data_IF_672751691427
#
_entry.id   IF_672751691427
#
_cell.length_a   1.000
_cell.length_b   1.000
_cell.length_c   1.000
_cell.angle_alpha   90.00
_cell.angle_beta   90.00
_cell.angle_gamma   90.00
#
_symmetry.space_group_name_H-M   'P 1'
#
loop_
_entity.id
_entity.type
_entity.pdbx_description
1 polymer ?
#
# COMPACT_ATOMS: atom_id res chain seq x y z
N UNK A 1 8.75 10.01 -25.92
CA UNK A 1 8.29 8.90 -24.60
C UNK A 1 8.76 7.78 -24.14
N UNK A 2 9.08 7.48 -23.34
CA UNK A 2 9.30 5.88 -23.05
C UNK A 2 8.32 5.29 -21.76
N UNK A 3 7.51 3.98 -22.33
CA UNK A 3 6.83 2.86 -22.08
C UNK A 3 7.45 1.91 -21.10
N UNK A 4 6.93 2.05 -20.10
CA UNK A 4 7.33 1.02 -18.81
C UNK A 4 6.26 0.10 -18.69
N UNK A 5 6.55 -1.75 -18.98
CA UNK A 5 5.88 -2.51 -18.92
C UNK A 5 6.43 -3.57 -17.93
N UNK A 6 5.38 -4.42 -17.02
CA UNK A 6 6.13 -5.09 -16.29
C UNK A 6 6.39 -6.16 -17.19
N UNK A 7 5.37 -7.19 -17.19
CA UNK A 7 5.83 -8.31 -18.70
C UNK A 7 5.49 -8.35 -20.39
N UNK A 8 5.87 -9.03 -20.61
CA UNK A 8 5.50 -9.79 -21.67
C UNK A 8 4.48 -9.36 -23.06
N UNK A 9 3.39 -9.85 -21.92
CA UNK A 9 1.87 -9.95 -21.98
C UNK A 9 1.42 -8.46 -22.21
N UNK A 10 1.83 -7.70 -21.42
CA UNK A 10 1.40 -6.25 -21.22
C UNK A 10 2.04 -5.54 -22.79
N UNK A 11 3.36 -6.29 -23.10
CA UNK A 11 3.71 -5.37 -24.19
C UNK A 11 2.92 -5.66 -25.12
N UNK A 12 2.44 -7.23 -25.17
CA UNK A 12 1.38 -7.74 -26.18
C UNK A 12 0.78 -7.15 -26.78
N UNK A 13 -0.65 -6.55 -24.87
CA UNK A 13 -1.51 -5.76 -25.31
C UNK A 13 -1.20 -4.14 -26.26
N UNK A 14 -0.02 -3.92 -25.60
CA UNK A 14 0.66 -2.38 -26.45
C UNK A 14 0.97 -2.63 -27.64
N UNK A 15 1.81 -3.54 -28.37
CA UNK A 15 2.37 -3.27 -29.31
C UNK A 15 1.17 -3.50 -30.96
N UNK A 16 0.36 -2.82 -30.97
CA UNK A 16 -0.48 -2.10 -32.20
C UNK A 16 -0.22 -0.72 -31.49
N UNK A 17 -0.37 -0.45 -30.22
CA UNK A 17 -0.34 1.34 -30.02
C UNK A 17 1.17 1.85 -30.24
N UNK A 18 2.17 0.60 -30.32
CA UNK A 18 3.49 1.38 -30.25
C UNK A 18 4.31 1.48 -31.85
N UNK A 19 3.50 0.55 -32.37
CA UNK A 19 3.54 0.60 -33.62
C UNK A 19 3.45 1.75 -34.53
N UNK A 20 1.96 2.39 -33.96
CA UNK A 20 1.25 3.06 -34.77
C UNK A 20 1.77 4.55 -34.24
N UNK A 21 2.09 4.87 -32.77
CA UNK A 21 2.90 5.94 -32.90
C UNK A 21 3.99 6.15 -32.36
N UNK A 22 4.89 7.39 -33.37
CA UNK A 22 6.08 7.65 -33.34
C UNK A 22 6.40 8.51 -32.24
N UNK A 23 6.17 8.83 -31.35
CA UNK A 23 6.46 9.51 -30.03
C UNK A 23 6.99 8.61 -28.98
N UNK A 24 6.74 7.20 -29.18
CA UNK A 24 7.38 6.31 -28.63
C UNK A 24 8.78 6.40 -28.53
N UNK A 25 9.66 6.60 -27.89
CA UNK A 25 11.22 6.62 -28.34
C UNK A 25 11.53 5.31 -27.61
N UNK A 26 11.26 4.83 -26.69
CA UNK A 26 11.61 3.68 -25.45
C UNK A 26 10.93 2.95 -24.97
N UNK A 27 11.22 1.46 -24.75
CA UNK A 27 9.89 0.47 -24.51
C UNK A 27 10.93 -0.20 -23.50
N UNK A 28 10.42 -0.33 -22.34
CA UNK A 28 11.12 -0.92 -21.00
C UNK A 28 10.71 -1.90 -20.60
N UNK A 29 10.93 -3.38 -20.36
CA UNK A 29 10.36 -4.52 -20.11
C UNK A 29 10.72 -5.12 -18.84
N UNK A 30 10.49 -5.50 -17.86
CA UNK A 30 10.81 -6.19 -16.40
C UNK A 30 11.45 -8.03 -16.82
N UNK A 31 10.55 -8.09 -18.56
CA UNK A 31 10.71 -9.86 -18.38
C UNK A 31 12.46 -9.48 -19.35
N UNK A 32 12.39 -11.06 -20.16
CA UNK A 32 13.53 -11.52 -20.97
C UNK A 32 12.46 -10.32 -22.20
N UNK A 33 13.56 -9.86 -23.32
CA UNK A 33 13.50 -9.43 -24.44
C UNK A 33 13.46 -10.37 -25.37
N UNK A 34 14.72 -11.54 -25.36
CA UNK A 34 14.57 -12.57 -26.43
C UNK A 34 13.08 -13.45 -26.43
N UNK A 35 13.13 -12.99 -25.09
CA UNK A 35 11.49 -14.46 -24.92
C UNK A 35 10.13 -13.42 -25.65
N UNK A 36 10.61 -11.99 -25.43
CA UNK A 36 9.61 -11.23 -26.10
C UNK A 36 9.74 -10.53 -27.77
N UNK A 37 10.54 -10.55 -28.03
CA UNK A 37 11.41 -10.65 -30.02
C UNK A 37 10.61 -12.04 -30.75
N UNK A 38 11.14 -13.10 -30.19
CA UNK A 38 10.58 -14.66 -30.85
C UNK A 38 8.75 -14.37 -30.72
N UNK A 39 7.75 -13.65 -29.62
CA UNK A 39 6.72 -13.98 -29.63
C UNK A 39 5.90 -13.14 -29.95
N UNK A 40 6.37 -11.45 -30.27
CA UNK A 40 5.80 -10.48 -30.75
C UNK A 40 5.68 -9.28 -32.41
N UNK A 41 6.78 -9.97 -33.20
CA UNK A 41 7.03 -9.78 -34.54
C UNK A 41 7.83 -8.40 -34.63
N UNK A 42 8.82 -8.16 -33.86
CA UNK A 42 9.22 -7.07 -33.30
C UNK A 42 10.13 -6.43 -34.16
N UNK A 43 9.76 -5.18 -35.12
CA UNK A 43 10.47 -5.31 -35.74
C UNK A 43 11.85 -3.88 -35.98
N UNK A 44 11.68 -3.42 -34.52
CA UNK A 44 13.02 -2.21 -34.19
C UNK A 44 13.54 -2.55 -33.03
N UNK A 45 14.13 -3.45 -32.56
CA UNK A 45 14.46 -3.78 -31.49
C UNK A 45 15.42 -2.98 -30.67
N UNK A 46 16.09 -1.83 -31.04
CA UNK A 46 16.56 -1.18 -30.63
C UNK A 46 15.52 0.03 -29.50
N UNK A 47 14.23 0.17 -29.71
CA UNK A 47 13.33 0.37 -29.07
C UNK A 47 13.61 -0.32 -27.84
N UNK A 48 13.69 -1.29 -27.69
CA UNK A 48 13.30 -1.88 -26.54
C UNK A 48 14.30 -2.11 -25.89
N UNK A 49 14.05 -2.16 -24.53
CA UNK A 49 15.63 -2.27 -23.04
C UNK A 49 14.58 -3.43 -21.90
N UNK A 50 15.27 -4.67 -21.82
CA UNK A 50 15.19 -4.72 -20.27
C UNK A 50 15.84 -3.77 -19.15
N UNK A 51 15.10 -4.31 -18.07
CA UNK A 51 15.07 -3.24 -17.05
C UNK A 51 15.87 -3.77 -16.47
N UNK A 52 16.39 -4.66 -16.46
CA UNK A 52 18.24 -5.52 -15.77
C UNK A 52 19.11 -4.27 -16.53
N UNK A 53 19.41 -4.53 -17.56
CA UNK A 53 20.08 -3.99 -18.80
C UNK A 53 20.54 -2.30 -18.04
N UNK A 54 19.32 -1.60 -17.79
CA UNK A 54 19.47 0.09 -17.60
C UNK A 54 20.19 0.19 -16.32
N UNK A 55 19.64 -1.04 -15.14
CA UNK A 55 20.31 -0.89 -13.86
C UNK A 55 21.90 -1.25 -14.02
N UNK A 56 22.17 -1.97 -14.93
CA UNK A 56 23.87 -2.42 -15.12
C UNK A 56 24.30 -0.88 -15.24
N UNK A 57 24.19 0.12 -16.31
CA UNK A 57 24.44 1.21 -16.92
C UNK A 57 24.93 2.20 -15.31
N UNK A 58 26.02 2.00 -15.50
CA UNK A 58 26.30 3.30 -14.43
C UNK A 58 26.39 4.97 -15.11
N UNK A 59 25.76 5.65 -14.10
CA UNK A 59 25.14 7.34 -14.82
C UNK A 59 26.32 8.08 -15.17
N UNK A 60 27.11 8.69 -16.08
CA UNK A 60 27.68 9.50 -16.06
C UNK A 60 27.76 10.49 -15.29
N UNK A 61 28.80 11.45 -15.28
CA UNK A 61 28.38 12.49 -14.87
C UNK A 61 27.12 13.91 -15.41
N UNK A 62 27.45 13.66 -16.45
CA UNK A 62 26.78 14.24 -17.82
C UNK A 62 25.07 13.76 -17.35
N UNK A 63 24.44 12.39 -17.15
CA UNK A 63 23.08 11.87 -16.61
C UNK A 63 23.01 12.89 -14.94
N UNK A 64 24.04 13.54 -14.29
CA UNK A 64 23.43 13.18 -13.04
C UNK A 64 22.54 14.40 -13.36
N UNK A 65 20.95 14.80 -12.84
CA UNK A 65 19.93 15.34 -12.47
C UNK A 65 20.33 16.80 -12.83
N UNK A 66 20.79 17.57 -13.94
CA UNK A 66 20.58 18.76 -13.70
C UNK A 66 19.69 19.66 -13.61
N UNK A 67 19.49 20.46 -12.30
CA UNK A 67 18.85 21.24 -11.62
C UNK A 67 17.28 21.56 -12.14
N UNK A 68 16.19 20.37 -12.52
CA UNK A 68 14.68 20.61 -13.22
C UNK A 68 14.07 21.96 -12.33
N UNK A 69 14.56 22.90 -12.92
CA UNK A 69 13.28 24.12 -12.48
C UNK A 69 12.12 23.41 -11.98
N UNK A 70 12.00 22.66 -11.39
CA UNK A 70 10.02 22.35 -11.32
C UNK A 70 9.25 23.18 -10.29
N UNK A 71 8.47 23.52 -10.62
CA UNK A 71 7.30 24.63 -9.88
C UNK A 71 6.56 23.79 -9.15
N UNK A 72 6.09 23.80 -8.17
CA UNK A 72 5.03 23.36 -7.18
C UNK A 72 3.23 23.30 -8.50
N UNK A 73 3.61 24.17 -9.29
CA UNK A 73 2.23 23.96 -10.13
C UNK A 73 2.61 23.05 -11.51
N UNK A 74 4.10 22.71 -12.16
CA UNK A 74 4.52 21.88 -12.68
C UNK A 74 3.14 20.80 -12.56
N UNK A 75 3.26 19.62 -13.63
CA UNK A 75 2.54 18.39 -13.57
C UNK A 75 3.56 17.66 -12.89
N UNK A 76 3.14 16.86 -11.69
CA UNK A 76 4.24 15.75 -11.19
C UNK A 76 3.31 14.44 -12.04
N UNK A 77 2.51 14.08 -12.53
CA UNK A 77 1.92 12.19 -12.63
C UNK A 77 0.37 12.68 -13.10
N UNK A 78 0.08 11.85 -14.09
CA UNK A 78 -1.32 11.54 -14.56
C UNK A 78 -2.05 10.26 -14.15
N UNK A 79 -2.95 10.11 -13.06
CA UNK A 79 -3.69 9.20 -13.04
C UNK A 79 -4.89 8.71 -13.27
N UNK A 80 -5.20 7.53 -14.08
CA UNK A 80 -6.22 7.05 -14.77
C UNK A 80 -7.65 6.33 -13.93
N UNK A 81 -8.22 7.19 -14.27
CA UNK A 81 -9.69 6.74 -13.21
C UNK A 81 -10.44 5.89 -14.26
N UNK A 82 -11.50 5.12 -13.95
CA UNK A 82 -12.69 4.58 -14.36
C UNK A 82 -13.76 5.21 -15.21
N UNK A 83 -13.99 6.57 -14.62
CA UNK A 83 -14.42 7.25 -15.21
C UNK A 83 -16.21 6.61 -15.11
N UNK A 84 -17.51 7.88 -14.58
CA UNK A 84 -18.61 7.33 -14.48
C UNK A 84 -18.90 7.02 -15.57
N UNK A 85 -18.49 7.25 -17.35
CA UNK A 85 -19.17 7.08 -18.23
C UNK A 85 -18.36 5.82 -19.13
N UNK A 86 -17.64 5.40 -18.32
CA UNK A 86 -16.98 4.22 -18.80
C UNK A 86 -15.67 4.26 -19.72
N UNK A 87 -15.46 5.63 -20.25
CA UNK A 87 -13.89 6.36 -20.51
C UNK A 87 -13.20 6.45 -19.27
N UNK A 88 -12.02 5.84 -19.51
CA UNK A 88 -11.07 6.59 -18.72
C UNK A 88 -10.74 8.03 -18.25
N UNK A 89 -10.68 8.70 -17.15
CA UNK A 89 -10.19 10.00 -17.42
C UNK A 89 -8.79 10.24 -16.67
N UNK A 90 -7.78 10.82 -17.28
CA UNK A 90 -6.73 10.96 -16.49
C UNK A 90 -6.51 12.70 -15.94
N UNK A 91 -6.29 11.91 -14.58
CA UNK A 91 -6.37 13.03 -13.06
C UNK A 91 -5.60 13.83 -13.38
N UNK A 92 -4.88 15.07 -13.16
CA UNK A 92 -3.71 15.61 -13.51
C UNK A 92 -3.14 15.82 -12.45
N UNK A 93 -2.38 15.45 -11.63
CA UNK A 93 -1.58 15.85 -10.51
C UNK A 93 -0.41 16.68 -10.09
N UNK A 94 -0.38 17.78 -9.45
CA UNK A 94 1.17 18.76 -9.53
C UNK A 94 1.56 18.38 -8.29
N UNK A 95 2.85 18.78 -8.91
CA UNK A 95 4.31 18.76 -7.46
C UNK A 95 3.54 19.20 -6.01
N UNK A 96 2.81 20.50 -6.26
CA UNK A 96 2.41 21.13 -4.88
C UNK A 96 1.13 20.28 -4.10
N UNK A 97 0.53 19.61 -5.05
CA UNK A 97 -0.30 18.75 -4.87
C UNK A 97 0.03 17.49 -3.98
N UNK A 98 0.85 16.83 -4.43
CA UNK A 98 1.16 15.76 -3.86
C UNK A 98 1.92 16.30 -2.64
N UNK A 99 2.81 17.39 -2.57
CA UNK A 99 3.39 17.83 -1.03
C UNK A 99 2.47 17.92 -0.34
N UNK A 100 1.41 19.09 -0.67
CA UNK A 100 0.41 19.41 0.69
C UNK A 100 -0.48 17.84 1.37
N UNK A 101 -0.42 17.34 0.36
CA UNK A 101 -0.86 15.36 0.78
C UNK A 101 0.09 14.70 2.13
N UNK A 102 1.38 15.38 1.37
CA UNK A 102 2.35 14.69 2.41
C UNK A 102 2.63 14.99 3.50
N UNK A 103 2.57 16.58 3.43
CA UNK A 103 2.36 17.08 4.58
C UNK A 103 1.65 16.74 5.86
N UNK A 104 0.09 16.60 5.45
CA UNK A 104 -0.93 15.93 5.78
C UNK A 104 -0.68 14.56 6.37
N UNK A 105 -0.49 14.37 5.95
CA UNK A 105 -0.13 12.52 5.93
C UNK A 105 1.29 12.19 7.06
N UNK A 106 2.47 13.29 6.80
CA UNK A 106 3.28 12.83 7.97
C UNK A 106 2.75 13.59 9.29
N UNK A 107 2.12 14.51 9.26
CA UNK A 107 1.55 14.85 10.75
C UNK A 107 0.39 14.34 11.56
N UNK A 108 -0.52 13.71 10.29
CA UNK A 108 -1.02 12.53 11.30
C UNK A 108 -0.21 11.46 11.73
N UNK A 109 0.92 10.94 11.10
CA UNK A 109 2.13 9.87 11.32
C UNK A 109 2.54 10.24 12.25
N UNK A 110 2.77 11.30 12.55
CA UNK A 110 3.83 11.19 13.44
C UNK A 110 3.89 10.87 15.27
N UNK A 111 2.36 10.51 15.43
CA UNK A 111 2.41 10.55 16.52
C UNK A 111 2.54 8.40 16.75
N UNK A 112 2.74 8.44 15.98
CA UNK A 112 2.50 6.53 15.38
C UNK A 112 4.45 6.16 15.46
N UNK A 113 5.18 7.02 15.06
CA UNK A 113 6.49 7.21 14.61
C UNK A 113 7.16 7.63 15.78
N UNK A 114 7.49 6.28 16.74
CA UNK A 114 8.67 6.53 17.42
C UNK A 114 10.16 5.69 17.31
N UNK A 115 10.10 5.36 16.05
CA UNK A 115 11.09 4.67 15.27
C UNK A 115 11.04 4.27 13.79
N UNK A 116 11.91 3.77 13.40
CA UNK A 116 11.99 3.61 11.49
C UNK A 116 10.82 2.79 11.43
N UNK A 117 9.31 3.08 10.74
CA UNK A 117 8.53 2.83 10.57
C UNK A 117 8.91 1.65 9.41
N UNK A 118 7.90 0.67 9.75
CA UNK A 118 8.08 -0.49 8.48
C UNK A 118 6.41 -0.94 7.88
N UNK A 119 6.60 -0.47 6.33
CA UNK A 119 5.15 -0.58 5.79
C UNK A 119 5.21 -1.89 4.89
N UNK A 120 3.92 -2.12 4.64
CA UNK A 120 4.15 -3.46 3.96
C UNK A 120 2.92 -2.86 2.92
N UNK A 121 3.46 -2.60 1.48
CA UNK A 121 2.84 -2.16 0.38
C UNK A 121 2.02 -3.36 -0.19
N UNK A 122 0.69 -3.13 -0.54
CA UNK A 122 -0.07 -4.20 -1.22
C UNK A 122 -0.78 -3.83 -2.29
N UNK A 123 -1.59 -2.57 -1.95
CA UNK A 123 -2.32 -1.86 -2.81
C UNK A 123 -1.68 -1.80 -4.48
N UNK A 124 -2.41 -1.18 -5.13
CA UNK A 124 -2.34 -0.33 -6.48
C UNK A 124 -1.40 0.65 -6.40
N UNK A 125 0.44 0.77 -6.98
CA UNK A 125 0.63 1.98 -6.80
C UNK A 125 -0.32 3.14 -7.77
N UNK A 126 -1.03 2.83 -8.52
CA UNK A 126 -1.71 3.37 -9.93
C UNK A 126 -2.70 4.21 -9.43
N UNK A 127 -3.28 3.77 -7.99
CA UNK A 127 -4.13 4.21 -7.18
C UNK A 127 -4.00 5.69 -7.01
N UNK A 128 -4.14 6.99 -6.62
CA UNK A 128 -3.61 8.00 -5.95
C UNK A 128 -3.76 7.72 -4.43
N UNK A 129 -4.76 6.85 -3.42
CA UNK A 129 -4.60 6.79 -2.36
C UNK A 129 -2.87 6.07 -1.67
N UNK A 130 -2.46 4.84 -2.79
CA UNK A 130 -1.77 3.93 -2.37
C UNK A 130 -0.21 4.92 -2.76
N UNK A 131 -0.40 5.70 -3.76
CA UNK A 131 0.39 6.68 -4.40
C UNK A 131 0.80 7.53 -3.58
N UNK A 132 0.00 7.99 -2.93
CA UNK A 132 0.32 9.06 -1.76
C UNK A 132 0.82 8.61 -0.27
N UNK A 133 0.16 7.24 -0.18
CA UNK A 133 0.94 6.19 1.37
C UNK A 133 2.56 6.15 0.53
N UNK A 134 2.82 5.78 -0.46
CA UNK A 134 4.10 5.85 -0.97
C UNK A 134 5.17 7.03 -0.80
N UNK A 135 4.74 8.13 -1.09
CA UNK A 135 5.72 9.23 -1.32
C UNK A 135 5.49 9.75 0.50
N UNK A 136 4.48 9.32 1.79
CA UNK A 136 4.67 9.12 2.91
C UNK A 136 5.87 8.25 3.80
N UNK A 137 5.43 7.18 2.68
CA UNK A 137 6.53 6.44 3.48
C UNK A 137 8.00 7.33 3.17
N UNK A 138 8.36 7.39 2.07
CA UNK A 138 10.16 7.82 1.07
C UNK A 138 10.11 9.20 2.20
N UNK A 139 8.65 9.48 2.79
CA UNK A 139 9.45 11.32 3.28
C UNK A 139 9.68 11.22 4.78
N UNK A 140 8.64 9.71 5.85
CA UNK A 140 9.65 9.37 7.00
C UNK A 140 10.51 8.20 6.82
N UNK A 141 11.23 8.46 5.89
CA UNK A 141 12.30 7.02 6.10
C UNK A 141 12.08 5.99 6.62
N UNK A 142 10.78 5.34 5.74
CA UNK A 142 10.34 4.04 6.10
C UNK A 142 11.02 2.89 5.40
N UNK A 143 10.74 1.62 6.14
CA UNK A 143 11.27 0.41 5.97
C UNK A 143 9.97 -0.23 4.59
N UNK A 144 10.27 -0.19 3.51
CA UNK A 144 9.04 -0.77 3.06
C UNK A 144 9.62 -2.04 2.09
N UNK A 145 7.79 -2.79 2.44
CA UNK A 145 8.24 -4.46 1.61
C UNK A 145 6.97 -4.16 0.76
N UNK A 146 7.20 -4.86 -0.14
CA UNK A 146 5.90 -4.68 -1.53
C UNK A 146 5.71 -6.49 -1.47
N UNK A 147 4.28 -6.33 -1.21
CA UNK A 147 3.53 -7.76 -0.85
C UNK A 147 3.69 -8.02 -2.69
N UNK A 148 3.63 -9.84 -2.16
CA UNK A 148 3.90 -11.00 -4.18
C UNK A 148 2.45 -10.67 -4.54
N UNK A 149 1.70 -10.86 -3.55
CA UNK A 149 0.32 -11.10 -4.30
C UNK A 149 -1.02 -11.14 -2.93
N UNK A 150 -1.72 -10.98 -3.21
CA UNK A 150 -3.51 -10.84 -2.20
C UNK A 150 -3.11 -12.40 -0.90
N UNK A 151 -3.27 -13.02 -1.80
CA UNK A 151 -3.29 -14.63 -1.67
C UNK A 151 -2.23 -14.95 -0.45
N UNK A 152 -0.74 -14.34 -0.73
CA UNK A 152 0.14 -14.18 0.42
C UNK A 152 0.19 -13.17 1.13
N UNK A 153 -0.34 -12.21 1.61
CA UNK A 153 -0.60 -11.42 2.53
C UNK A 153 -0.14 -11.29 3.61
N UNK A 154 -0.77 -12.80 4.57
CA UNK A 154 -0.76 -12.79 5.43
C UNK A 154 0.56 -13.56 5.97
N UNK A 155 1.35 -14.06 4.96
CA UNK A 155 2.34 -14.24 4.79
C UNK A 155 4.02 -13.24 4.96
N UNK A 156 3.41 -12.48 4.14
CA UNK A 156 4.11 -11.06 3.82
C UNK A 156 3.99 -10.23 4.96
N UNK A 157 2.57 -10.31 5.55
CA UNK A 157 2.74 -9.23 6.93
C UNK A 157 3.60 -10.19 7.89
N UNK A 158 3.65 -11.64 8.20
CA UNK A 158 4.17 -12.07 9.28
C UNK A 158 5.67 -12.18 9.09
N UNK A 159 6.26 -11.88 7.85
CA UNK A 159 7.69 -11.59 7.36
C UNK A 159 8.41 -10.01 7.29
N UNK A 160 7.48 -9.40 6.94
CA UNK A 160 7.57 -7.83 6.80
C UNK A 160 7.55 -7.49 8.39
N UNK A 161 6.76 -7.88 9.28
CA UNK A 161 6.60 -7.01 10.90
C UNK A 161 6.22 -5.95 10.41
N UNK A 162 4.78 -5.17 10.07
CA UNK A 162 4.52 -3.63 9.52
C UNK A 162 4.16 -3.54 11.14
N UNK A 163 4.63 -1.63 11.31
CA UNK A 163 4.36 -1.25 12.28
C UNK A 163 2.70 -0.20 11.70
N UNK A 164 2.82 -0.37 10.68
CA UNK A 164 1.70 0.87 9.68
C UNK A 164 1.24 -0.05 8.98
N UNK A 165 -0.22 -0.41 9.08
CA UNK A 165 -0.64 -1.18 7.53
C UNK A 165 -1.73 -0.15 7.39
N UNK A 166 -1.68 0.21 5.46
CA UNK A 166 -2.67 0.99 5.32
C UNK A 166 -3.10 -0.06 4.10
N UNK A 167 -4.52 0.16 4.09
CA UNK A 167 -5.71 -0.10 3.69
C UNK A 167 -7.16 0.45 3.11
N UNK A 168 -7.96 0.37 2.17
CA UNK A 168 -9.26 0.23 2.14
C UNK A 168 -9.99 -0.35 2.92
N UNK A 169 -11.21 0.76 3.32
CA UNK A 169 -12.48 -0.03 3.83
C UNK A 169 -12.80 -0.90 3.78
N UNK A 170 -13.18 -1.58 2.55
CA UNK A 170 -13.37 -3.13 2.09
C UNK A 170 -12.57 -4.39 2.91
N UNK A 171 -11.65 -3.77 2.54
CA UNK A 171 -10.19 -5.01 3.64
C UNK A 171 -10.93 -4.98 5.36
N UNK A 172 -11.12 -3.90 5.49
CA UNK A 172 -11.38 -3.72 7.55
C UNK A 172 -12.69 -4.53 7.84
N UNK A 173 -13.44 -4.45 6.30
CA UNK A 173 -15.10 -4.82 6.90
C UNK A 173 -14.85 -6.55 6.54
N UNK A 174 -13.61 -7.03 5.55
CA UNK A 174 -13.64 -8.35 5.57
C UNK A 174 -13.07 -8.92 6.60
N UNK A 175 -11.63 -7.77 7.24
CA UNK A 175 -11.21 -8.33 8.51
C UNK A 175 -12.13 -8.72 9.56
N UNK A 176 -13.20 -7.90 9.66
CA UNK A 176 -14.29 -7.33 10.65
C UNK A 176 -15.19 -8.91 10.57
N UNK A 177 -15.39 -8.84 9.52
CA UNK A 177 -16.12 -10.08 9.37
C UNK A 177 -16.13 -11.68 9.34
N UNK A 178 -14.64 -11.26 9.15
CA UNK A 178 -13.61 -12.93 9.71
C UNK A 178 -13.62 -13.07 10.99
N UNK A 179 -13.20 -12.09 12.04
CA UNK A 179 -12.84 -11.77 13.21
C UNK A 179 -14.35 -12.59 13.54
N UNK A 180 -15.30 -11.64 13.46
CA UNK A 180 -16.86 -11.95 14.01
C UNK A 180 -16.83 -13.61 13.82
N UNK A 181 -17.36 -14.07 12.46
CA UNK A 181 -17.38 -15.62 12.49
C UNK A 181 -16.54 -16.38 13.10
N UNK A 182 -15.28 -16.55 13.19
CA UNK A 182 -14.42 -17.05 14.18
C UNK A 182 -14.64 -16.86 15.45
N UNK A 183 -15.08 -15.83 16.07
CA UNK A 183 -15.93 -15.93 17.19
C UNK A 183 -17.19 -16.21 17.81
N UNK A 184 -18.00 -16.33 16.69
CA UNK A 184 -19.20 -17.22 17.31
C UNK A 184 -18.91 -18.47 17.08
N UNK A 185 -17.84 -19.12 16.37
CA UNK A 185 -17.31 -20.46 16.58
C UNK A 185 -16.52 -21.06 17.60
N UNK A 186 -16.55 -19.84 18.88
CA UNK A 186 -15.85 -20.31 20.01
C UNK A 186 -16.78 -20.33 21.19
N UNK A 187 -16.65 -21.22 22.10
CA UNK A 187 -17.21 -21.76 22.83
C UNK A 187 -16.61 -21.69 24.27
N UNK A 188 -17.50 -21.83 25.76
CA UNK A 188 -16.91 -22.10 26.90
C UNK A 188 -15.79 -20.62 27.44
N UNK A 189 -14.87 -20.94 28.08
CA UNK A 189 -14.21 -19.89 28.77
C UNK A 189 -13.51 -18.88 27.15
N UNK A 190 -12.83 -19.79 26.16
CA UNK A 190 -12.62 -18.52 25.28
C UNK A 190 -13.73 -17.48 24.71
N UNK A 191 -14.90 -18.19 24.46
CA UNK A 191 -15.54 -17.31 23.65
C UNK A 191 -16.01 -15.83 25.22
N UNK A 192 -16.07 -16.04 26.48
CA UNK A 192 -16.00 -15.53 27.71
C UNK A 192 -15.10 -14.41 27.63
N UNK A 193 -13.50 -15.16 27.72
CA UNK A 193 -12.11 -14.28 27.08
C UNK A 193 -12.34 -13.00 26.09
N UNK A 194 -13.09 -13.46 24.84
CA UNK A 194 -13.10 -12.78 23.35
C UNK A 194 -14.06 -11.85 23.98
N UNK A 195 -15.13 -11.74 24.36
CA UNK A 195 -16.07 -11.03 24.73
C UNK A 195 -15.86 -9.94 25.68
N UNK A 196 -15.22 -10.23 27.15
CA UNK A 196 -14.53 -9.83 27.60
C UNK A 196 -13.70 -8.24 27.09
N UNK A 197 -12.97 -9.23 26.43
CA UNK A 197 -11.83 -7.93 25.78
C UNK A 197 -12.18 -6.88 24.90
N UNK A 198 -13.24 -7.37 24.08
CA UNK A 198 -13.58 -6.54 23.00
C UNK A 198 -14.69 -5.58 24.09
N UNK A 199 -15.90 -6.08 25.14
CA UNK A 199 -16.15 -5.16 26.23
C UNK A 199 -15.30 -4.30 27.01
N UNK A 200 -13.91 -4.51 27.17
CA UNK A 200 -13.13 -3.28 28.11
C UNK A 200 -12.06 -2.90 27.36
N UNK A 201 -12.10 -3.30 25.61
CA UNK A 201 -11.38 -2.57 24.85
C UNK A 201 -12.54 -1.06 24.54
N UNK A 202 -13.87 -1.35 24.28
CA UNK A 202 -14.27 -0.25 23.94
C UNK A 202 -14.34 0.72 25.50
N UNK A 203 -14.94 0.29 26.75
CA UNK A 203 -14.56 1.02 27.54
C UNK A 203 -13.40 1.81 27.69
N UNK A 204 -12.66 1.20 27.14
CA UNK A 204 -11.01 2.41 27.06
C UNK A 204 -10.94 3.38 26.12
N UNK A 205 -11.48 2.89 24.37
CA UNK A 205 -11.68 3.72 24.01
C UNK A 205 -12.28 4.72 24.37
N UNK A 206 -13.74 4.70 24.70
CA UNK A 206 -14.30 5.69 25.12
C UNK A 206 -14.17 6.62 26.41
N UNK A 207 -12.88 6.38 27.00
CA UNK A 207 -12.36 6.89 28.07
C UNK A 207 -13.45 6.75 29.66
N UNK A 208 -14.40 5.77 29.39
CA UNK A 208 -14.98 4.89 30.27
C UNK A 208 -14.61 4.86 31.72
N UNK A 209 -15.04 5.37 32.67
CA UNK A 209 -14.46 4.76 33.89
C UNK A 209 -14.27 3.28 34.34
N UNK A 210 -13.22 2.81 34.53
CA UNK A 210 -13.18 1.42 34.87
C UNK A 210 -12.94 0.95 36.20
N UNK A 211 -12.93 -0.14 36.63
CA UNK A 211 -12.72 -0.59 38.82
C UNK A 211 -11.63 -1.03 38.38
N UNK A 212 -10.61 -0.69 39.66
CA UNK A 212 -9.30 -1.76 39.38
C UNK A 212 -9.20 -2.93 39.21
N UNK A 213 -10.65 -3.88 39.74
CA UNK A 213 -10.51 -5.22 39.12
C UNK A 213 -10.89 -5.38 37.74
N UNK A 214 -11.35 -4.61 36.61
CA UNK A 214 -11.53 -4.32 35.26
C UNK A 214 -10.18 -4.11 34.67
N UNK A 215 -9.34 -2.77 35.46
CA UNK A 215 -7.82 -2.53 34.77
C UNK A 215 -6.67 -3.79 35.19
N UNK A 216 -6.88 -4.73 35.94
CA UNK A 216 -6.45 -6.03 36.72
C UNK A 216 -6.52 -6.60 35.18
N UNK A 217 -7.83 -7.35 34.82
CA UNK A 217 -8.29 -7.91 33.88
C UNK A 217 -7.98 -8.07 32.60
N UNK A 218 -8.45 -6.52 32.61
CA UNK A 218 -7.62 -6.09 30.97
C UNK A 218 -6.02 -6.23 30.56
N UNK A 219 -5.42 -6.21 31.70
CA UNK A 219 -4.04 -6.55 31.69
C UNK A 219 -3.62 -7.54 31.51
N UNK A 220 -4.59 -8.58 31.78
CA UNK A 220 -4.59 -9.95 31.55
C UNK A 220 -5.04 -10.43 30.51
N UNK A 221 -5.82 -9.62 29.62
CA UNK A 221 -6.93 -9.98 28.62
C UNK A 221 -5.34 -9.79 27.68
N UNK A 222 -4.52 -8.45 28.05
CA UNK A 222 -3.44 -8.40 26.78
C UNK A 222 -2.43 -8.93 26.32
N UNK A 223 -1.92 -9.73 27.18
CA UNK A 223 -1.63 -11.48 27.44
C UNK A 223 -2.35 -12.43 26.82
N UNK A 224 -3.48 -12.23 26.84
CA UNK A 224 -4.09 -13.61 26.54
C UNK A 224 -4.67 -13.73 25.56
N UNK A 225 -5.37 -12.87 24.94
CA UNK A 225 -5.88 -12.48 23.67
C UNK A 225 -5.50 -11.19 22.93
N UNK A 226 -4.97 -10.16 23.36
CA UNK A 226 -4.46 -9.16 22.55
C UNK A 226 -2.93 -9.61 21.45
N UNK A 227 -2.34 -9.84 22.76
CA UNK A 227 -0.66 -10.66 22.27
C UNK A 227 -0.82 -11.34 21.00
N UNK A 228 -2.03 -12.55 20.84
CA UNK A 228 -2.40 -13.45 20.17
C UNK A 228 -2.60 -13.05 18.85
N UNK A 229 -3.91 -12.04 18.90
CA UNK A 229 -3.86 -11.28 17.50
C UNK A 229 -3.06 -10.88 17.07
N UNK A 230 -2.46 -9.58 17.90
CA UNK A 230 -0.85 -9.06 17.48
C UNK A 230 -0.16 -9.58 16.47
N UNK A 231 -0.10 -10.67 17.19
CA UNK A 231 0.97 -11.49 16.43
C UNK A 231 0.69 -12.30 15.23
N UNK A 232 -0.56 -12.42 14.68
CA UNK A 232 -1.31 -12.53 13.39
C UNK A 232 -0.88 -11.16 12.66
N UNK A 233 -0.47 -10.51 12.34
CA UNK A 233 0.10 -9.05 12.09
C UNK A 233 1.06 -8.83 11.96
N UNK A 234 2.14 -9.93 12.24
CA UNK A 234 3.57 -9.85 11.99
C UNK A 234 4.09 -9.23 13.86
N UNK A 235 3.32 -8.59 14.75
CA UNK A 235 3.73 -8.54 16.46
C UNK A 235 4.08 -7.14 16.76
N UNK A 236 4.21 -6.19 15.40
CA UNK A 236 5.06 -4.43 15.24
C UNK A 236 3.83 -4.04 15.64
N UNK A 237 2.57 -4.34 15.05
CA UNK A 237 1.49 -3.29 14.62
C UNK A 237 1.02 -2.58 15.26
N UNK A 238 1.28 -0.72 15.12
CA UNK A 238 0.88 0.13 16.28
C UNK A 238 -0.68 0.31 15.47
N UNK A 239 -1.16 0.90 13.96
CA UNK A 239 -1.89 1.31 14.15
C UNK A 239 -2.35 0.83 12.17
N UNK A 240 -3.95 0.30 12.23
CA UNK A 240 -4.23 0.51 11.06
C UNK A 240 -4.46 2.05 10.56
N UNK A 241 -4.33 2.30 8.98
CA UNK A 241 -4.46 3.23 7.87
C UNK A 241 -5.89 3.47 7.05
N UNK A 242 -6.67 3.38 7.31
CA UNK A 242 -8.08 3.22 6.26
C UNK A 242 -7.99 4.76 5.18
N UNK A 243 -8.13 4.13 3.94
CA UNK A 243 -7.84 5.73 3.21
C UNK A 243 -8.67 5.29 1.50
N UNK A 244 -9.26 6.42 0.34
CA UNK A 244 -9.20 5.90 -0.53
C UNK A 244 -11.16 5.78 -0.15
N UNK A 245 -11.55 5.94 1.00
CA UNK A 245 -13.19 5.73 1.11
C UNK A 245 -13.15 5.99 2.75
N UNK A 246 -14.19 6.39 3.12
CA UNK A 246 -15.19 6.39 4.72
C UNK A 246 -14.85 4.79 4.90
N UNK A 247 -14.28 4.63 6.56
CA UNK A 247 -14.52 3.33 6.96
C UNK A 247 -15.66 3.55 8.00
N UNK A 248 -16.51 2.42 8.39
CA UNK A 248 -17.31 2.23 8.94
C UNK A 248 -17.34 2.56 10.60
N UNK A 249 -17.62 3.46 11.52
CA UNK A 249 -17.26 3.87 12.99
C UNK A 249 -17.20 2.47 13.75
N UNK A 250 -18.23 1.88 13.40
CA UNK A 250 -18.24 0.56 14.70
C UNK A 250 -17.13 -0.51 14.16
N UNK A 251 -16.98 -0.81 13.04
CA UNK A 251 -15.69 -1.55 12.47
C UNK A 251 -14.09 -0.97 12.69
N UNK A 252 -14.09 0.10 13.17
CA UNK A 252 -13.06 1.26 13.26
C UNK A 252 -12.38 1.06 14.80
N UNK A 253 -13.69 0.68 15.74
CA UNK A 253 -13.55 1.03 17.51
C UNK A 253 -13.71 -0.47 17.34
N UNK A 254 -14.11 -1.27 16.76
CA UNK A 254 -13.70 -2.58 16.98
C UNK A 254 -12.12 -2.99 16.52
N UNK A 255 -11.80 -2.70 15.55
CA UNK A 255 -10.33 -3.11 14.98
C UNK A 255 -9.17 -2.06 16.16
#
# INVERSE_FOLDING_TARGET
TVVIVSNNNMLKKLNTTINEKNFIKKIITFDDLEKAYHNLNINNKEKYLDFNSIMKNDLSEKDKIQNLNLKRTSVACIIYTSGTGGNPKGVVLSHGGILNNLVGACEIMKPLIDSRPVFLTWLPLSHSYEHCVQFAQIAVGAKVYYAEKIEKLLDNISEAKPTIMTAVPRFYQNLYNKININMKKQTGLKAKLISATIKLGKKKLLNEKMSFFERLFNSLLDVLVRKKIKKQFGGNLKAFVSGGGALDKEIGEFL
#
